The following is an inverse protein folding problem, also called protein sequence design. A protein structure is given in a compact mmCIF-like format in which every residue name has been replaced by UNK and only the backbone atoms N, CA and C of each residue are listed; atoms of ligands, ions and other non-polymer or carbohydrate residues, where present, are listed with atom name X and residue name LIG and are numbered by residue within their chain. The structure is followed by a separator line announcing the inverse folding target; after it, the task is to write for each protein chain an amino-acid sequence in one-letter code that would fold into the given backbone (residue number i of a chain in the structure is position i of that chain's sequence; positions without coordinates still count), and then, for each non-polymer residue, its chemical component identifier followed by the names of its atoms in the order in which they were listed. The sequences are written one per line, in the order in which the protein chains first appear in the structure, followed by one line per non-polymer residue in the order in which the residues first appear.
data_IF_985653106920
#
_entry.id   IF_985653106920
#
_cell.length_a   1.000
_cell.length_b   1.000
_cell.length_c   1.000
_cell.angle_alpha   90.00
_cell.angle_beta   90.00
_cell.angle_gamma   90.00
#
_symmetry.space_group_name_H-M   'P 1'
#
loop_
_entity.id
_entity.type
_entity.pdbx_description
1 polymer ?
#
# COMPACT_ATOMS: atom_id res chain seq x y z
N UNK A 1 -16.67 26.53 -4.01
CA UNK A 1 -17.00 27.42 -2.18
C UNK A 1 -16.86 28.88 -3.05
N UNK A 2 -17.19 29.70 -3.37
CA UNK A 2 -16.94 31.64 -3.36
C UNK A 2 -17.02 31.87 -2.30
N UNK A 3 -15.43 32.52 -2.41
CA UNK A 3 -15.41 32.90 -1.11
C UNK A 3 -15.40 34.61 -1.61
N UNK A 4 -16.76 35.10 -1.41
CA UNK A 4 -16.35 36.94 -1.21
C UNK A 4 -15.63 37.68 0.13
N UNK A 5 -15.19 38.56 -0.51
CA UNK A 5 -14.29 39.40 0.29
C UNK A 5 -15.06 40.53 1.03
N UNK A 6 -14.73 40.57 2.63
CA UNK A 6 -14.94 40.85 3.13
C UNK A 6 -13.89 41.90 4.08
N UNK A 7 -13.44 43.20 3.87
CA UNK A 7 -12.07 43.87 3.92
C UNK A 7 -11.74 43.83 5.73
N UNK A 8 -11.12 43.34 6.21
CA UNK A 8 -10.24 43.66 7.70
C UNK A 8 -9.07 43.77 7.22
N UNK A 9 -9.03 45.25 7.83
CA UNK A 9 -7.87 45.83 7.40
C UNK A 9 -6.55 45.20 8.03
N UNK A 10 -6.07 43.99 8.52
CA UNK A 10 -4.99 43.63 8.76
C UNK A 10 -4.57 42.77 7.72
N UNK A 11 -3.62 43.18 7.02
CA UNK A 11 -2.44 42.69 6.16
C UNK A 11 -1.60 41.39 6.62
N UNK A 12 -2.49 40.87 6.96
CA UNK A 12 -1.40 39.15 7.64
C UNK A 12 -0.60 39.30 6.51
N UNK A 13 1.09 39.07 6.76
CA UNK A 13 2.14 38.81 6.19
C UNK A 13 1.94 37.35 5.39
N UNK A 14 1.85 37.29 4.03
CA UNK A 14 1.83 35.52 3.88
C UNK A 14 2.95 34.99 3.98
N UNK A 15 3.29 33.53 4.49
CA UNK A 15 4.75 33.04 5.02
C UNK A 15 4.38 31.63 4.28
N UNK A 16 5.73 31.65 4.26
CA UNK A 16 5.70 29.75 3.62
C UNK A 16 7.15 29.10 4.67
N UNK A 17 6.61 28.12 5.23
CA UNK A 17 7.10 27.39 5.91
C UNK A 17 7.57 26.29 5.09
N UNK A 18 9.26 25.73 5.40
CA UNK A 18 10.12 25.08 5.03
C UNK A 18 10.73 23.95 5.74
N UNK A 19 11.18 23.25 5.27
CA UNK A 19 11.83 21.71 6.13
C UNK A 19 13.15 21.68 5.19
N UNK A 20 14.20 21.16 6.28
CA UNK A 20 15.67 20.86 4.98
C UNK A 20 16.22 19.65 5.51
N UNK A 21 16.36 18.38 4.43
CA UNK A 21 17.28 17.27 4.91
C UNK A 21 18.51 18.05 4.40
N UNK A 22 19.54 17.72 4.38
CA UNK A 22 20.77 17.59 3.76
C UNK A 22 21.78 16.17 4.24
N UNK A 23 22.02 16.04 2.53
CA UNK A 23 23.17 14.66 2.63
C UNK A 23 24.34 14.32 3.94
N UNK A 24 24.75 15.31 4.33
CA UNK A 24 25.76 15.78 4.88
C UNK A 24 25.53 15.28 6.43
N UNK A 25 23.94 14.78 6.75
CA UNK A 25 22.84 15.20 8.07
C UNK A 25 23.55 16.53 8.93
N UNK A 26 23.83 17.86 8.42
CA UNK A 26 23.70 18.77 8.97
C UNK A 26 22.24 19.26 9.42
N UNK A 27 21.23 19.08 8.50
CA UNK A 27 19.77 19.09 9.11
C UNK A 27 19.04 17.68 8.89
N UNK A 28 18.58 17.22 9.69
CA UNK A 28 17.62 16.18 9.72
C UNK A 28 15.59 16.26 9.51
N UNK A 29 15.28 16.94 9.02
CA UNK A 29 14.24 17.78 8.81
C UNK A 29 13.63 18.67 9.61
N UNK A 30 15.18 19.29 9.49
CA UNK A 30 14.63 20.90 10.06
C UNK A 30 13.76 21.92 9.89
N UNK A 31 13.04 22.32 10.48
CA UNK A 31 12.00 23.32 10.44
C UNK A 31 13.12 24.55 10.11
N UNK A 32 12.81 25.39 8.77
CA UNK A 32 13.55 26.79 8.44
C UNK A 32 12.90 28.13 8.86
N UNK A 33 13.15 29.12 9.16
CA UNK A 33 12.92 30.23 9.37
C UNK A 33 11.54 30.41 8.66
N UNK A 34 10.56 31.12 8.63
CA UNK A 34 9.60 30.96 7.61
C UNK A 34 9.93 32.22 6.83
N UNK A 35 9.57 32.09 5.03
CA UNK A 35 10.03 32.87 4.11
C UNK A 35 8.91 33.58 3.88
N UNK A 36 8.53 35.25 4.20
CA UNK A 36 8.21 36.07 3.97
C UNK A 36 7.86 36.58 2.57
N UNK A 37 6.77 36.55 1.96
CA UNK A 37 6.17 36.78 0.49
C UNK A 37 6.88 38.50 0.05
N UNK A 38 7.33 38.39 -0.85
CA UNK A 38 7.62 39.90 -1.02
C UNK A 38 7.09 40.17 -2.77
N UNK A 39 6.35 41.30 -3.04
CA UNK A 39 5.90 41.17 -4.28
C UNK A 39 6.69 42.14 -5.24
N UNK A 40 7.04 42.09 -6.11
CA UNK A 40 8.10 42.10 -6.98
C UNK A 40 9.46 42.01 -6.59
N UNK A 41 9.79 41.11 -6.05
CA UNK A 41 11.16 40.90 -5.32
C UNK A 41 11.84 40.67 -7.26
N UNK A 42 13.44 41.66 -6.70
CA UNK A 42 14.48 41.28 -7.59
C UNK A 42 14.40 39.44 -7.30
N UNK A 43 14.20 38.76 -8.25
CA UNK A 43 15.25 37.57 -8.80
C UNK A 43 16.36 37.04 -8.93
N UNK A 44 17.15 36.30 -7.55
CA UNK A 44 18.89 36.30 -8.22
C UNK A 44 18.81 34.82 -8.10
N UNK A 45 19.10 34.70 -9.28
CA UNK A 45 19.04 32.86 -9.74
C UNK A 45 17.87 32.32 -10.64
N UNK A 46 17.79 30.79 -10.85
CA UNK A 46 16.52 30.37 -11.12
C UNK A 46 15.22 30.31 -10.50
N UNK A 47 14.30 30.68 -11.26
CA UNK A 47 13.21 31.16 -11.41
C UNK A 47 12.04 29.72 -11.55
N UNK A 48 11.08 29.51 -10.30
CA UNK A 48 10.66 28.18 -10.57
C UNK A 48 9.55 28.81 -10.93
N UNK A 49 7.99 29.23 -11.90
CA UNK A 49 6.49 29.07 -12.19
C UNK A 49 5.74 28.08 -11.35
N UNK A 50 5.08 28.23 -10.98
CA UNK A 50 3.95 27.39 -10.82
C UNK A 50 2.14 27.88 -11.40
N UNK A 51 1.97 27.06 -12.52
CA UNK A 51 0.61 27.78 -13.09
C UNK A 51 -0.69 26.43 -12.40
N UNK A 52 -1.12 27.09 -11.71
CA UNK A 52 -2.44 26.80 -11.12
C UNK A 52 -3.76 26.33 -12.05
N UNK A 53 -3.39 26.73 -13.55
CA UNK A 53 -4.79 26.19 -13.82
C UNK A 53 -4.02 25.04 -14.52
N UNK A 54 -3.07 24.21 -14.57
CA UNK A 54 -2.76 23.29 -15.09
C UNK A 54 -2.65 22.45 -13.76
N UNK A 55 -3.46 21.31 -13.89
CA UNK A 55 -3.79 20.44 -12.38
C UNK A 55 -3.20 18.63 -13.37
N UNK A 56 -2.96 17.72 -12.74
CA UNK A 56 -2.49 16.12 -12.91
C UNK A 56 -3.06 14.79 -11.79
N UNK A 57 -2.20 14.52 -11.40
CA UNK A 57 -3.03 13.68 -10.74
C UNK A 57 -3.66 14.02 -9.48
N UNK A 58 -4.23 13.39 -8.66
CA UNK A 58 -4.48 13.64 -7.03
C UNK A 58 -3.59 12.72 -6.15
N UNK A 59 -3.05 13.39 -5.35
CA UNK A 59 -2.30 12.54 -4.45
C UNK A 59 -2.94 12.27 -3.05
N UNK A 60 -3.13 10.62 -3.45
CA UNK A 60 -3.56 9.12 -2.55
C UNK A 60 -3.16 9.59 -1.15
N UNK A 61 -1.60 9.64 -1.10
CA UNK A 61 -0.92 9.63 0.27
C UNK A 61 0.64 9.07 -0.26
N UNK A 62 1.26 9.18 1.02
CA UNK A 62 2.69 9.02 1.10
C UNK A 62 3.10 8.17 2.61
N UNK A 63 3.88 7.56 2.34
CA UNK A 63 4.24 6.11 3.75
C UNK A 63 5.00 4.89 3.53
N UNK A 64 4.54 4.27 3.79
CA UNK A 64 5.64 3.18 4.63
C UNK A 64 4.66 1.72 4.69
N UNK A 65 5.43 0.59 4.92
CA UNK A 65 4.94 -0.63 5.17
C UNK A 65 5.01 -1.04 6.55
N UNK A 66 4.37 -1.35 7.91
CA UNK A 66 4.14 -2.10 8.87
C UNK A 66 4.31 -3.60 8.62
N UNK A 67 5.77 -3.81 8.54
CA UNK A 67 5.93 -5.35 8.10
C UNK A 67 5.77 -6.50 9.49
N UNK A 68 6.12 -7.75 9.46
CA UNK A 68 5.40 -7.92 11.03
C UNK A 68 6.54 -7.51 11.84
N UNK A 69 8.09 -7.48 11.27
CA UNK A 69 9.00 -7.41 11.91
C UNK A 69 9.19 -5.83 12.54
N UNK A 70 8.42 -5.17 11.63
CA UNK A 70 8.93 -4.25 12.23
C UNK A 70 7.71 -3.22 13.50
N UNK A 71 6.56 -3.82 13.07
CA UNK A 71 5.29 -3.92 14.10
C UNK A 71 5.85 -4.98 15.40
N UNK A 72 6.56 -5.85 15.26
CA UNK A 72 7.23 -6.50 16.37
C UNK A 72 7.34 -5.86 16.83
N UNK A 73 8.98 -5.40 16.25
CA UNK A 73 9.97 -4.48 17.61
C UNK A 73 9.22 -3.26 18.34
N UNK A 74 8.72 -2.37 17.37
CA UNK A 74 7.73 -1.10 17.86
C UNK A 74 6.90 -1.63 19.02
N UNK A 75 6.50 -3.16 18.84
CA UNK A 75 5.51 -3.49 19.87
C UNK A 75 6.21 -4.35 21.23
N UNK A 76 7.48 -5.02 20.87
CA UNK A 76 8.39 -5.83 21.84
C UNK A 76 9.42 -5.11 22.31
N UNK A 77 9.83 -4.21 21.58
CA UNK A 77 10.97 -3.80 22.14
C UNK A 77 11.23 -2.04 22.34
N UNK A 78 9.77 -1.15 22.54
CA UNK A 78 9.68 0.07 22.94
C UNK A 78 9.25 0.24 23.64
N UNK A 79 9.31 0.96 24.97
CA UNK A 79 8.11 1.12 26.11
C UNK A 79 6.74 1.57 25.41
N UNK A 80 6.26 1.52 26.39
CA UNK A 80 4.49 2.22 25.55
C UNK A 80 4.41 3.94 25.31
N UNK A 81 5.62 4.41 26.14
CA UNK A 81 5.63 6.16 25.90
C UNK A 81 6.66 6.25 25.20
N UNK A 82 7.52 5.83 24.16
CA UNK A 82 8.82 5.73 23.25
C UNK A 82 7.44 5.36 22.21
N UNK A 83 7.36 4.22 22.21
CA UNK A 83 6.32 3.84 20.76
C UNK A 83 4.88 5.13 20.72
N UNK A 84 4.21 5.50 21.75
CA UNK A 84 3.14 6.43 21.47
C UNK A 84 4.09 7.44 20.85
N UNK A 85 5.22 8.22 21.43
CA UNK A 85 6.06 9.52 20.61
C UNK A 85 6.37 8.97 19.19
N UNK A 86 6.42 8.02 18.81
CA UNK A 86 6.98 7.69 17.35
C UNK A 86 5.58 7.63 16.97
N UNK A 87 5.02 6.83 17.13
CA UNK A 87 3.94 6.62 16.38
C UNK A 87 2.81 8.12 16.27
N UNK A 88 3.40 9.26 17.30
CA UNK A 88 2.90 10.66 16.91
C UNK A 88 3.79 11.35 16.07
N UNK A 89 5.12 10.47 16.15
CA UNK A 89 6.21 11.45 14.63
C UNK A 89 5.08 10.81 13.64
N UNK A 90 5.23 9.66 13.27
CA UNK A 90 5.04 9.42 12.12
C UNK A 90 3.69 9.94 11.39
N UNK A 91 2.41 9.64 12.55
CA UNK A 91 1.57 9.69 11.49
C UNK A 91 0.91 11.03 11.74
N UNK A 92 1.03 11.83 12.69
CA UNK A 92 0.20 13.01 13.54
C UNK A 92 0.36 13.99 12.11
N UNK A 93 -0.43 14.69 11.43
CA UNK A 93 -0.48 15.49 10.49
C UNK A 93 0.26 16.98 10.41
N UNK A 94 0.28 17.19 12.01
CA UNK A 94 0.74 18.58 12.24
C UNK A 94 2.14 18.60 13.36
N UNK A 95 2.40 17.47 14.15
CA UNK A 95 3.56 16.70 15.18
C UNK A 95 4.06 16.18 14.71
N UNK A 96 3.99 15.35 13.86
CA UNK A 96 5.09 14.54 13.29
C UNK A 96 4.94 14.98 11.40
N UNK A 97 5.67 13.89 10.73
CA UNK A 97 5.42 14.20 9.31
C UNK A 97 4.35 13.64 8.74
N UNK A 98 3.23 12.73 9.19
CA UNK A 98 2.07 13.05 8.77
C UNK A 98 1.76 12.22 7.90
N UNK A 99 2.36 11.15 7.42
CA UNK A 99 2.58 9.69 6.94
C UNK A 99 0.77 9.28 7.34
N UNK A 100 0.27 9.17 5.36
CA UNK A 100 -1.21 8.80 5.10
C UNK A 100 -1.42 8.19 4.30
N UNK A 101 -0.45 6.95 3.76
CA UNK A 101 -0.04 5.98 3.13
C UNK A 101 0.35 4.76 3.56
N UNK A 102 -0.28 3.28 3.80
CA UNK A 102 0.35 2.50 4.57
C UNK A 102 0.44 1.03 3.27
N UNK A 103 1.42 0.37 3.12
CA UNK A 103 1.32 -0.76 2.43
C UNK A 103 1.23 -2.00 3.63
N UNK A 104 0.34 -2.89 3.82
CA UNK A 104 0.54 -4.12 4.56
C UNK A 104 0.44 -5.31 3.95
N UNK A 105 1.75 -6.00 3.80
CA UNK A 105 1.67 -7.28 4.24
C UNK A 105 0.27 -8.43 4.45
N UNK A 106 -0.66 -9.05 3.83
CA UNK A 106 -1.63 -10.23 4.08
C UNK A 106 -0.75 -11.16 4.26
N UNK A 107 -0.31 -11.70 5.31
CA UNK A 107 0.52 -13.20 6.15
C UNK A 107 1.34 -12.74 5.86
N UNK A 108 2.84 -13.59 5.93
CA UNK A 108 3.98 -13.52 5.86
C UNK A 108 5.01 -12.69 4.96
N UNK A 109 5.92 -11.95 4.64
CA UNK A 109 6.40 -11.25 3.70
C UNK A 109 8.17 -12.18 4.14
N UNK A 110 9.14 -11.50 3.47
CA UNK A 110 10.54 -11.86 3.53
C UNK A 110 11.10 -10.80 4.93
N UNK A 111 10.02 -10.15 5.56
CA UNK A 111 10.44 -9.19 6.72
C UNK A 111 9.52 -9.82 8.03
N UNK A 112 9.51 -10.95 8.24
CA UNK A 112 8.40 -11.93 9.22
C UNK A 112 9.49 -12.63 10.19
N UNK A 113 9.22 -12.51 11.69
CA UNK A 113 9.63 -13.04 12.92
C UNK A 113 9.62 -14.26 13.03
N UNK A 114 8.82 -14.74 12.66
CA UNK A 114 8.36 -16.16 13.67
C UNK A 114 8.21 -17.03 12.05
N UNK A 115 8.77 -16.85 10.89
CA UNK A 115 8.84 -17.89 9.62
C UNK A 115 7.51 -17.54 8.78
N UNK A 116 7.70 -18.41 7.47
CA UNK A 116 6.42 -18.00 6.81
C UNK A 116 4.87 -18.44 7.13
N UNK A 117 4.00 -17.82 7.27
CA UNK A 117 2.87 -18.10 7.57
C UNK A 117 1.41 -17.03 6.51
N UNK A 118 0.30 -18.14 6.65
CA UNK A 118 -0.71 -17.17 5.66
C UNK A 118 -1.93 -17.47 6.86
N UNK A 119 -2.88 -16.80 6.58
CA UNK A 119 -3.83 -16.86 7.57
C UNK A 119 -5.03 -18.25 7.43
N UNK A 120 -4.18 -19.30 6.50
CA UNK A 120 -5.20 -20.57 6.77
C UNK A 120 -4.42 -21.89 5.56
N UNK A 121 -3.04 -21.49 6.23
CA UNK A 121 -2.25 -22.92 6.37
C UNK A 121 -2.67 -23.87 6.98
N UNK A 122 -2.41 -25.02 6.19
CA UNK A 122 -2.94 -26.19 6.31
C UNK A 122 -1.71 -27.04 6.53
N UNK A 123 -1.70 -28.57 7.67
CA UNK A 123 -0.80 -29.35 7.61
C UNK A 123 -0.34 -29.88 5.74
N UNK A 124 0.19 -30.62 5.50
CA UNK A 124 1.01 -30.78 4.44
C UNK A 124 0.37 -32.12 3.63
N UNK A 125 -0.55 -31.98 2.58
CA UNK A 125 -1.76 -32.60 1.77
C UNK A 125 -2.65 -32.76 2.50
N UNK A 126 -3.49 -31.43 3.42
CA UNK A 126 -4.10 -31.16 3.71
C UNK A 126 -4.83 -29.84 2.81
N UNK A 127 -6.33 -29.29 2.31
CA UNK A 127 -7.06 -28.45 2.26
C UNK A 127 -7.84 -27.75 2.54
N UNK A 128 -8.28 -26.45 2.51
CA UNK A 128 -9.44 -25.61 3.40
C UNK A 128 -9.79 -25.02 2.56
N UNK A 129 -10.74 -25.14 1.20
CA UNK A 129 -11.64 -24.30 0.06
C UNK A 129 -12.74 -23.49 0.76
N UNK A 130 -13.03 -24.32 1.80
CA UNK A 130 -13.78 -23.29 2.84
C UNK A 130 -13.32 -22.08 3.86
N UNK A 131 -12.39 -22.07 3.40
CA UNK A 131 -11.70 -21.29 4.59
C UNK A 131 -11.58 -21.53 6.21
N UNK A 132 -12.18 -22.54 6.54
CA UNK A 132 -12.60 -22.66 8.06
C UNK A 132 -11.66 -22.33 9.36
N UNK A 133 -10.26 -22.54 8.95
CA UNK A 133 -9.25 -22.65 9.74
C UNK A 133 -9.03 -21.35 9.62
N UNK A 134 -8.84 -20.26 8.46
CA UNK A 134 -8.70 -19.17 8.16
C UNK A 134 -8.55 -17.90 9.93
N UNK A 135 -7.62 -17.20 10.10
CA UNK A 135 -7.30 -16.20 11.23
C UNK A 135 -6.51 -15.69 11.01
N UNK A 136 -7.00 -14.54 11.68
CA UNK A 136 -5.52 -12.85 11.94
C UNK A 136 -4.91 -13.16 13.04
N UNK A 137 -5.05 -14.47 13.93
CA UNK A 137 -4.30 -14.02 15.55
C UNK A 137 -2.80 -13.45 15.41
N UNK A 138 -2.04 -13.73 14.46
CA UNK A 138 -0.68 -13.49 14.74
C UNK A 138 -0.78 -12.06 14.50
N UNK A 139 -1.33 -11.36 13.39
CA UNK A 139 -1.51 -9.91 13.00
C UNK A 139 -2.20 -9.25 14.35
N UNK A 140 -2.70 -9.63 14.83
CA UNK A 140 -3.96 -9.34 16.16
C UNK A 140 -2.79 -8.58 17.58
N UNK A 141 -2.01 -9.50 17.19
CA UNK A 141 -0.48 -9.60 18.28
C UNK A 141 0.39 -8.40 18.14
N UNK A 142 0.52 -7.81 17.04
CA UNK A 142 1.44 -6.60 16.94
C UNK A 142 1.14 -5.72 15.96
N UNK A 143 0.48 -6.16 14.13
CA UNK A 143 0.13 -5.58 13.42
C UNK A 143 -1.01 -4.82 13.52
N UNK A 144 -1.98 -5.29 13.62
CA UNK A 144 -2.97 -4.66 13.96
C UNK A 144 -3.45 -3.42 14.78
N UNK A 145 -2.76 -3.96 15.83
CA UNK A 145 -2.78 -2.70 17.03
C UNK A 145 -2.27 -1.26 16.44
N UNK A 146 -1.31 -1.32 15.79
CA UNK A 146 -0.42 -0.62 15.13
C UNK A 146 -1.13 0.29 13.71
N UNK A 147 -1.86 0.07 13.35
CA UNK A 147 -2.66 -0.26 12.53
C UNK A 147 -3.89 0.79 12.96
N UNK A 148 -4.43 0.29 14.13
CA UNK A 148 -5.20 1.11 14.87
C UNK A 148 -5.03 2.18 15.54
N UNK A 149 -4.09 2.59 15.60
CA UNK A 149 -3.40 3.54 16.32
C UNK A 149 -3.00 4.29 15.27
N UNK A 150 -2.29 4.33 14.29
CA UNK A 150 -2.10 4.88 13.15
C UNK A 150 -3.39 5.90 12.71
N UNK A 151 -4.09 4.57 12.16
CA UNK A 151 -5.95 5.34 11.91
C UNK A 151 -5.98 6.45 12.69
N UNK A 152 -6.16 5.83 14.27
CA UNK A 152 -6.92 6.87 15.38
C UNK A 152 -6.10 8.56 15.09
N UNK A 153 -4.12 8.62 15.05
CA UNK A 153 -3.82 9.52 14.95
C UNK A 153 -4.04 10.39 13.66
N UNK A 154 -4.20 9.75 12.49
CA UNK A 154 -4.40 10.40 11.57
C UNK A 154 -5.66 9.53 10.76
N UNK A 155 -7.35 10.14 10.72
CA UNK A 155 -8.11 9.53 10.27
C UNK A 155 -8.41 9.49 9.06
N UNK A 156 -7.83 10.27 8.11
CA UNK A 156 -7.11 10.19 6.58
C UNK A 156 -6.37 9.03 6.00
N UNK A 157 -5.61 8.47 6.45
CA UNK A 157 -4.50 7.23 6.38
C UNK A 157 -5.12 6.21 5.46
N UNK A 158 -5.21 6.19 4.54
CA UNK A 158 -5.59 4.90 3.63
C UNK A 158 -4.17 3.86 4.34
N UNK A 159 -4.59 2.64 3.89
CA UNK A 159 -3.71 1.52 4.01
C UNK A 159 -3.98 0.24 2.55
N UNK A 160 -3.41 0.00 1.67
CA UNK A 160 -3.24 -0.84 0.78
C UNK A 160 -2.70 -2.29 1.50
N UNK A 161 -2.87 -3.32 0.73
CA UNK A 161 -2.78 -4.81 1.43
C UNK A 161 -2.33 -5.55 0.29
N UNK A 162 -1.37 -6.20 0.67
CA UNK A 162 -0.79 -6.96 -0.75
C UNK A 162 0.05 -8.58 -0.17
N UNK A 163 -0.72 -10.04 -0.22
CA UNK A 163 0.20 -11.21 -0.20
C UNK A 163 1.21 -11.36 -0.56
N UNK A 164 2.25 -11.83 -0.28
CA UNK A 164 3.53 -12.27 -0.63
C UNK A 164 3.32 -13.34 -1.00
N UNK A 165 2.32 -14.38 -0.80
CA UNK A 165 1.89 -15.56 -1.17
C UNK A 165 0.60 -15.91 -0.44
N UNK A 166 -0.11 -16.47 -1.60
CA UNK A 166 -1.66 -17.47 -1.03
C UNK A 166 -0.94 -18.41 0.11
N UNK A 167 -1.92 -19.44 0.46
CA UNK A 167 -2.02 -20.80 1.53
C UNK A 167 -0.95 -21.33 1.07
N UNK A 168 -0.05 -22.30 1.10
CA UNK A 168 0.88 -23.07 0.75
C UNK A 168 -0.02 -24.38 -0.43
N UNK A 169 -1.09 -24.60 0.11
CA UNK A 169 -2.12 -26.10 -0.45
C UNK A 169 -2.61 -25.10 -1.64
N UNK A 170 -2.48 -23.75 -1.85
CA UNK A 170 -3.25 -23.42 -3.06
C UNK A 170 -2.28 -23.49 -4.27
N UNK A 171 -1.03 -23.82 -4.33
CA UNK A 171 0.18 -23.75 -5.13
C UNK A 171 0.22 -24.86 -5.71
N UNK A 172 1.42 -24.86 -6.52
CA UNK A 172 1.73 -25.76 -7.27
C UNK A 172 2.90 -26.28 -6.79
N UNK A 173 4.00 -25.60 -5.68
CA UNK A 173 4.60 -26.02 -4.80
C UNK A 173 4.16 -26.95 -3.36
N UNK A 174 3.09 -26.73 -3.59
CA UNK A 174 2.32 -27.39 -1.87
C UNK A 174 3.39 -26.96 -0.81
N UNK A 175 3.64 -25.39 -0.96
CA UNK A 175 4.48 -24.09 -0.01
C UNK A 175 4.16 -22.58 -0.32
N UNK A 176 4.21 -22.04 0.66
CA UNK A 176 4.33 -20.66 0.51
C UNK A 176 5.18 -20.17 -0.30
N UNK A 177 6.22 -20.92 -0.78
CA UNK A 177 7.83 -20.28 -1.13
C UNK A 177 7.28 -21.03 -2.77
N UNK A 178 7.51 -20.07 -3.84
CA UNK A 178 7.65 -20.33 -5.04
C UNK A 178 6.72 -21.01 -6.05
N UNK A 179 6.31 -21.68 -6.94
CA UNK A 179 5.25 -22.11 -7.69
C UNK A 179 4.07 -21.47 -8.01
N UNK A 180 3.11 -21.59 -8.78
CA UNK A 180 2.01 -20.87 -9.19
C UNK A 180 0.62 -21.19 -8.79
N UNK A 181 -0.31 -20.43 -8.97
CA UNK A 181 -1.58 -20.75 -8.77
C UNK A 181 -1.90 -21.81 -9.03
N UNK A 182 -2.83 -23.21 -8.28
CA UNK A 182 -3.55 -24.34 -8.77
C UNK A 182 -4.84 -23.38 -9.42
N UNK A 183 -5.36 -24.06 -10.99
CA UNK A 183 -6.04 -24.05 -11.09
C UNK A 183 -7.77 -23.93 -10.21
N UNK A 184 -7.68 -24.85 -9.64
CA UNK A 184 -8.69 -25.22 -8.55
C UNK A 184 -8.58 -24.57 -7.37
N UNK A 185 -7.57 -23.47 -7.09
CA UNK A 185 -7.23 -22.68 -6.06
C UNK A 185 -7.90 -20.93 -6.47
N UNK A 186 -7.91 -20.67 -7.85
CA UNK A 186 -8.63 -19.48 -8.08
C UNK A 186 -9.64 -18.87 -6.99
N UNK A 187 -10.60 -19.74 -6.93
CA UNK A 187 -12.18 -19.26 -6.16
C UNK A 187 -11.50 -19.30 -4.81
N UNK A 188 -11.26 -20.34 -4.47
CA UNK A 188 -10.88 -20.01 -3.08
C UNK A 188 -9.90 -18.89 -2.41
N UNK A 189 -8.71 -18.71 -3.51
CA UNK A 189 -8.19 -17.50 -3.38
C UNK A 189 -8.67 -15.66 -3.48
N UNK A 190 -9.46 -15.79 -4.37
CA UNK A 190 -10.55 -14.61 -4.19
C UNK A 190 -11.34 -14.36 -2.96
N UNK A 191 -11.91 -15.36 -2.42
CA UNK A 191 -12.26 -15.67 -0.93
C UNK A 191 -11.42 -15.57 -0.03
N UNK A 192 -10.26 -16.10 -0.47
CA UNK A 192 -9.54 -15.62 1.17
C UNK A 192 -9.06 -14.05 1.18
N UNK A 193 -8.62 -13.78 0.03
CA UNK A 193 -8.40 -12.29 -0.33
C UNK A 193 -9.99 -11.54 0.38
N UNK A 194 -11.15 -11.97 -0.09
CA UNK A 194 -12.56 -11.25 0.65
C UNK A 194 -12.22 -11.85 2.08
N UNK A 195 -11.81 -12.35 2.62
CA UNK A 195 -12.23 -12.97 4.12
C UNK A 195 -10.77 -11.88 4.70
N UNK A 196 -9.88 -11.75 4.04
CA UNK A 196 -8.85 -11.04 4.72
C UNK A 196 -9.44 -8.96 4.71
N UNK A 197 -9.83 -8.66 3.69
CA UNK A 197 -10.37 -7.55 3.85
C UNK A 197 -11.69 -7.45 4.96
N UNK A 198 -12.51 -8.62 4.81
CA UNK A 198 -13.68 -8.50 5.71
C UNK A 198 -13.06 -8.09 7.42
N UNK A 199 -12.09 -9.32 7.45
CA UNK A 199 -11.57 -8.76 8.85
C UNK A 199 -11.00 -8.30 9.36
N UNK A 200 -10.39 -7.76 8.21
CA UNK A 200 -9.60 -6.43 8.54
C UNK A 200 -10.45 -5.29 8.95
N UNK A 201 -11.75 -5.12 8.55
CA UNK A 201 -12.83 -3.86 8.66
C UNK A 201 -13.53 -4.49 9.69
N UNK A 202 -13.31 -5.70 10.47
CA UNK A 202 -14.03 -5.76 12.02
C UNK A 202 -13.02 -5.49 12.86
N UNK A 203 -11.76 -5.30 12.40
CA UNK A 203 -10.63 -4.72 13.50
C UNK A 203 -10.28 -3.13 13.13
N UNK A 204 -11.31 -2.83 12.67
CA UNK A 204 -11.63 -1.28 12.55
C UNK A 204 -10.64 -0.76 11.53
N UNK A 205 -9.99 -1.81 10.89
CA UNK A 205 -8.73 -1.46 10.00
C UNK A 205 -9.47 -1.68 8.39
N UNK A 206 -9.92 -0.82 7.94
CA UNK A 206 -10.17 -0.98 6.57
C UNK A 206 -9.44 -0.78 5.64
N UNK A 207 -9.26 -1.43 4.45
CA UNK A 207 -8.33 -1.86 3.66
C UNK A 207 -9.00 -0.75 2.35
N UNK A 208 -7.70 -0.07 1.53
CA UNK A 208 -8.60 0.88 0.85
C UNK A 208 -8.02 0.41 -0.89
N UNK A 209 -7.33 -0.54 -1.15
CA UNK A 209 -6.79 -0.99 -1.86
C UNK A 209 -6.29 -2.39 -1.72
N UNK A 210 -5.89 -3.22 -2.48
CA UNK A 210 -5.13 -4.48 -2.86
C UNK A 210 -4.72 -4.78 -4.29
N UNK A 211 -3.43 -5.48 -3.95
CA UNK A 211 -3.37 -6.39 -5.26
C UNK A 211 -3.02 -7.92 -4.80
N UNK A 212 -3.33 -8.68 -5.65
CA UNK A 212 -3.84 -9.74 -6.31
C UNK A 212 -2.15 -10.92 -5.39
N UNK A 213 -0.83 -10.25 -5.33
CA UNK A 213 -0.18 -10.88 -5.87
C UNK A 213 0.95 -9.61 -5.42
N UNK A 214 2.08 -9.40 -4.56
CA UNK A 214 3.40 -8.65 -4.54
C UNK A 214 4.39 -9.44 -5.66
N UNK A 215 4.62 -8.91 -6.41
CA UNK A 215 5.95 -8.59 -7.04
C UNK A 215 5.63 -10.37 -8.10
N UNK A 216 4.57 -10.48 -8.92
CA UNK A 216 3.93 -11.94 -9.54
C UNK A 216 4.94 -12.15 -10.02
N UNK A 217 6.21 -11.98 -10.95
CA UNK A 217 7.30 -12.13 -11.76
C UNK A 217 8.51 -12.49 -10.83
N UNK A 218 8.56 -12.36 -9.80
CA UNK A 218 9.39 -12.39 -8.70
C UNK A 218 9.20 -13.59 -7.37
N UNK A 219 9.90 -14.76 -7.45
CA UNK A 219 9.83 -16.53 -6.31
C UNK A 219 10.87 -16.78 -6.27
N UNK A 220 10.94 -15.59 -5.09
CA UNK A 220 12.42 -16.23 -4.25
C UNK A 220 12.26 -17.50 -3.38
N UNK A 221 13.68 -18.37 -2.92
CA UNK A 221 13.70 -19.48 -2.73
C UNK A 221 13.78 -19.28 -1.26
N UNK A 222 13.83 -18.29 -0.50
CA UNK A 222 13.62 -18.48 0.86
C UNK A 222 12.68 -18.00 1.90
N UNK A 223 11.75 -16.66 0.90
CA UNK A 223 10.53 -16.59 1.35
C UNK A 223 9.21 -16.62 0.49
N UNK A 224 7.92 -16.31 0.97
CA UNK A 224 7.02 -16.57 0.60
C UNK A 224 7.26 -15.37 -0.83
N UNK A 225 6.39 -16.38 -1.81
CA UNK A 225 6.83 -16.02 -2.85
C UNK A 225 5.74 -16.64 -4.13
N UNK A 226 5.34 -16.33 -5.05
CA UNK A 226 4.17 -16.99 -6.22
C UNK A 226 4.58 -16.43 -7.52
N UNK A 227 4.88 -16.98 -8.67
CA UNK A 227 4.73 -16.84 -10.11
C UNK A 227 3.65 -16.23 -10.26
N UNK A 228 2.81 -15.47 -10.83
CA UNK A 228 1.21 -15.68 -11.55
C UNK A 228 1.68 -14.44 -12.69
N UNK A 229 1.44 -15.26 -13.99
CA UNK A 229 1.78 -14.42 -14.98
C UNK A 229 0.21 -13.15 -15.12
N UNK A 230 0.60 -12.21 -15.92
CA UNK A 230 -0.70 -11.09 -16.65
C UNK A 230 -1.77 -11.63 -17.10
N UNK A 231 -1.80 -12.85 -17.94
CA UNK A 231 -2.77 -13.81 -18.29
C UNK A 231 -3.88 -14.30 -16.90
N UNK A 232 -3.01 -15.26 -15.88
CA UNK A 232 -3.34 -15.64 -14.84
C UNK A 232 -3.94 -14.58 -13.68
N UNK A 233 -3.37 -13.45 -13.71
CA UNK A 233 -3.89 -12.36 -12.89
C UNK A 233 -5.13 -11.35 -13.13
N UNK A 234 -5.12 -11.58 -15.09
CA UNK A 234 -6.83 -10.89 -15.52
C UNK A 234 -7.51 -12.19 -15.66
N UNK A 235 -6.97 -13.40 -15.13
CA UNK A 235 -8.31 -14.33 -15.37
C UNK A 235 -8.99 -14.26 -13.68
N UNK A 236 -8.06 -14.75 -12.93
CA UNK A 236 -8.30 -14.28 -11.42
C UNK A 236 -9.15 -13.09 -11.11
N UNK A 237 -9.14 -11.99 -11.47
CA UNK A 237 -9.72 -10.85 -11.91
C UNK A 237 -10.72 -10.96 -12.28
N UNK A 238 -11.03 -11.35 -13.14
CA UNK A 238 -12.27 -11.52 -14.26
C UNK A 238 -13.07 -12.26 -13.90
N UNK A 239 -13.05 -13.33 -13.49
CA UNK A 239 -13.71 -14.89 -13.12
C UNK A 239 -13.90 -14.40 -11.76
N UNK A 240 -12.97 -14.14 -10.54
CA UNK A 240 -13.29 -14.51 -9.17
C UNK A 240 -13.00 -13.74 -8.49
N UNK A 241 -12.15 -12.61 -8.57
CA UNK A 241 -11.93 -11.71 -7.51
C UNK A 241 -12.93 -10.50 -7.87
N UNK A 242 -13.01 -9.87 -9.24
CA UNK A 242 -14.06 -8.79 -9.31
C UNK A 242 -15.51 -9.30 -8.87
N UNK A 243 -16.19 -10.62 -9.36
CA UNK A 243 -17.58 -10.89 -9.04
C UNK A 243 -17.60 -11.23 -7.72
N UNK A 244 -16.50 -11.52 -6.78
CA UNK A 244 -16.86 -12.05 -5.59
C UNK A 244 -16.55 -10.37 -4.69
N UNK A 245 -15.50 -9.37 -5.27
CA UNK A 245 -16.02 -8.00 -4.57
C UNK A 245 -17.29 -7.38 -5.01
N UNK A 246 -17.79 -7.67 -5.98
CA UNK A 246 -19.02 -7.10 -6.28
C UNK A 246 -20.54 -7.73 -5.16
N UNK A 247 -20.52 -9.24 -4.92
CA UNK A 247 -21.24 -10.22 -4.60
C UNK A 247 -21.08 -9.39 -3.01
N UNK A 248 -19.75 -9.25 -2.81
CA UNK A 248 -19.99 -8.37 -1.29
C UNK A 248 -20.04 -6.94 -1.07
N UNK A 249 -20.39 -6.54 -1.77
CA UNK A 249 -20.36 -5.16 -1.93
C UNK A 249 -18.97 -4.38 -1.44
N UNK A 250 -17.63 -5.15 -1.29
CA UNK A 250 -16.44 -4.01 -1.30
C UNK A 250 -16.14 -3.17 -1.97
N UNK A 251 -15.80 -1.90 -0.90
CA UNK A 251 -15.29 -1.28 -1.78
C UNK A 251 -13.52 -0.70 -2.14
N UNK A 252 -13.16 -1.88 -2.09
CA UNK A 252 -11.22 -1.90 -1.52
C UNK A 252 -11.19 -1.95 -3.35
N UNK A 253 -10.31 -0.77 -3.49
CA UNK A 253 -9.63 -1.07 -5.29
C UNK A 253 -8.80 -2.58 -5.26
N UNK A 254 -8.85 -2.77 -6.65
CA UNK A 254 -7.99 -3.43 -6.88
C UNK A 254 -7.25 -2.90 -7.29
N UNK A 255 -5.34 -2.91 -7.51
CA UNK A 255 -4.16 -2.97 -7.90
C UNK A 255 -3.67 -3.63 -8.80
N UNK A 256 -3.36 -3.41 -10.08
CA UNK A 256 -3.10 -4.70 -10.71
C UNK A 256 -1.16 -4.52 -10.81
N UNK A 257 -0.52 -5.72 -10.82
CA UNK A 257 1.03 -5.72 -10.97
C UNK A 257 2.02 -5.54 -10.03
N UNK A 258 1.86 -4.91 -9.39
CA UNK A 258 2.52 -4.32 -7.98
C UNK A 258 4.46 -5.18 -8.17
N UNK A 259 5.11 -4.46 -9.28
CA UNK A 259 6.26 -5.05 -10.00
C UNK A 259 6.94 -3.86 -10.43
N UNK A 260 8.06 -4.51 -11.31
CA UNK A 260 8.90 -3.31 -11.32
C UNK A 260 8.77 -3.02 -12.54
N UNK A 261 9.78 -1.13 -12.66
CA UNK A 261 9.69 -0.82 -14.00
C UNK A 261 9.90 -1.76 -15.12
N UNK A 262 10.57 -2.44 -15.27
CA UNK A 262 11.14 -3.33 -16.33
C UNK A 262 9.89 -4.09 -17.04
N UNK A 263 9.12 -4.17 -16.67
CA UNK A 263 7.75 -5.15 -18.01
C UNK A 263 6.41 -4.42 -17.51
N UNK A 264 6.95 -3.21 -18.13
CA UNK A 264 4.90 -2.51 -18.38
C UNK A 264 3.94 -3.29 -19.40
N UNK A 265 4.75 -3.93 -20.18
CA UNK A 265 3.51 -4.91 -20.96
C UNK A 265 2.77 -5.52 -19.91
N UNK A 266 2.84 -6.12 -18.29
CA UNK A 266 2.34 -6.84 -17.67
C UNK A 266 0.63 -6.23 -17.26
N UNK A 267 0.65 -4.73 -16.91
CA UNK A 267 -0.13 -4.80 -16.52
C UNK A 267 -1.06 -3.91 -17.88
N UNK A 268 -0.41 -3.74 -19.31
CA UNK A 268 -0.67 -3.31 -20.51
C UNK A 268 -1.88 -4.70 -20.50
N UNK A 269 -1.37 -5.55 -20.60
CA UNK A 269 -1.68 -6.96 -21.11
C UNK A 269 -3.20 -7.17 -20.12
N UNK A 270 -3.51 -6.86 -18.47
CA UNK A 270 -4.62 -6.88 -18.02
C UNK A 270 -5.61 -5.67 -18.39
N UNK A 271 -5.16 -4.60 -18.60
CA UNK A 271 -5.77 -3.43 -18.88
C UNK A 271 -6.66 -3.52 -20.41
N UNK A 272 -5.88 -4.22 -21.26
CA UNK A 272 -6.48 -4.56 -22.54
C UNK A 272 -7.43 -5.54 -22.49
N UNK A 273 -7.79 -6.64 -21.66
CA UNK A 273 -8.64 -7.78 -21.51
C UNK A 273 -10.05 -6.63 -20.42
N UNK A 274 -10.80 -6.12 -21.44
CA UNK A 274 -12.17 -5.00 -20.43
C UNK A 274 -12.76 -5.90 -19.78
N UNK A 275 -12.94 -6.94 -19.44
CA UNK A 275 -13.54 -8.10 -18.56
C UNK A 275 -12.77 -7.79 -17.36
N UNK A 276 -11.20 -7.86 -17.12
CA UNK A 276 -10.64 -7.88 -16.29
C UNK A 276 -10.47 -6.40 -15.79
N UNK A 277 -9.91 -5.61 -16.55
CA UNK A 277 -9.88 -3.77 -16.54
C UNK A 277 -11.37 -3.03 -15.97
N UNK A 278 -12.24 -3.92 -16.12
CA UNK A 278 -13.86 -3.32 -15.43
C UNK A 278 -13.86 -3.20 -13.73
N UNK A 279 -12.87 -4.17 -13.37
CA UNK A 279 -12.69 -4.19 -11.85
C UNK A 279 -11.32 -3.37 -11.41
N UNK A 280 -10.15 -2.91 -11.96
CA UNK A 280 -9.18 -2.75 -11.75
C UNK A 280 -9.26 -1.05 -11.47
N UNK A 281 -8.68 -0.54 -10.53
CA UNK A 281 -8.57 0.49 -10.46
C UNK A 281 -7.29 1.44 -10.60
N UNK A 282 -6.72 0.71 -11.50
CA UNK A 282 -5.17 1.30 -11.77
C UNK A 282 -4.07 0.29 -11.33
N UNK A 283 -2.35 0.46 -11.74
CA UNK A 283 -1.07 -0.45 -11.20
C UNK A 283 -0.64 -0.28 -10.59
N UNK A 284 0.21 -1.03 -10.33
CA UNK A 284 1.28 -0.59 -9.29
C UNK A 284 2.64 -1.17 -8.90
N UNK A 285 3.15 -0.10 -9.17
CA UNK A 285 4.86 0.01 -9.19
C UNK A 285 5.95 -0.34 -7.89
N UNK A 286 6.93 -0.98 -8.28
CA UNK A 286 8.06 -1.40 -7.61
C UNK A 286 9.56 -0.58 -8.27
N UNK A 287 10.59 0.16 -7.65
CA UNK A 287 11.29 1.11 -8.07
C UNK A 287 12.92 0.45 -8.01
N UNK A 288 12.35 -1.21 -8.32
CA UNK A 288 13.81 -1.82 -8.20
C UNK A 288 14.84 -2.60 -8.89
N UNK A 289 13.85 -2.07 -10.50
CA UNK A 289 14.31 -2.26 -11.64
C UNK A 289 13.69 -1.65 -12.98
N UNK A 290 13.90 -1.44 -13.71
CA UNK A 290 13.69 -0.32 -14.78
C UNK A 290 13.68 1.26 -14.97
N UNK A 291 12.35 1.85 -15.71
CA UNK A 291 12.81 2.94 -15.33
C UNK A 291 11.58 3.54 -14.95
N UNK A 292 11.29 4.72 -14.14
CA UNK A 292 9.95 5.32 -13.85
C UNK A 292 9.07 6.00 -15.06
N UNK A 293 9.67 6.74 -16.31
CA UNK A 293 8.87 6.70 -17.28
C UNK A 293 8.24 5.41 -17.71
N UNK A 294 8.46 4.37 -17.74
CA UNK A 294 6.90 3.19 -17.50
C UNK A 294 5.66 3.56 -17.18
N UNK A 295 5.42 4.18 -15.94
CA UNK A 295 4.52 4.82 -15.64
C UNK A 295 3.65 5.83 -16.73
N UNK A 296 4.09 6.33 -17.15
CA UNK A 296 3.35 6.95 -17.88
C UNK A 296 3.26 5.99 -19.30
N UNK A 297 3.61 5.07 -19.65
CA UNK A 297 3.31 4.83 -21.12
C UNK A 297 2.00 3.50 -20.78
N UNK A 298 2.32 3.11 -19.31
CA UNK A 298 1.05 2.72 -18.58
C UNK A 298 -0.27 3.16 -18.81
N UNK A 299 0.17 4.46 -18.30
CA UNK A 299 -1.05 5.90 -17.82
C UNK A 299 -1.74 6.22 -19.31
N UNK A 300 -0.61 6.37 -20.21
CA UNK A 300 -1.12 6.63 -22.13
C UNK A 300 -1.95 5.59 -22.69
N UNK A 301 -1.72 4.11 -22.35
CA UNK A 301 -2.14 2.73 -22.58
C UNK A 301 -3.56 2.91 -22.94
#
# INVERSE_FOLDING_TARGET
MIARSSRSNTTTQVTVSAWLTTPDQAQLLTRQPDIAWTRNGKTSGSTIFVDERQSYQQMVGFGASFTDSSAWLMQQKLALKERTDLMKKLFHPRAGIGLSFLRQPLGASDFTTCGNYSYDEMPAGQTDPTLANFSLEHDRASIIPLLKQALHINPRLRIMATPWSPPGWMKSSDSMIGGTLNASAYEPYANYLVKCIQAYAVEDVPLYAITPQNEPLHAPSTCPGMLLSASQEADLIKNHLGPAFAAHGIPTKILIYDHNWDTPEYPEAILADSAAAAYVAGSAFHGYAGDPSAQSRVHDA
#
